data_IF_769196980900
#
_entry.id   IF_769196980900
#
_cell.length_a   1.000
_cell.length_b   1.000
_cell.length_c   1.000
_cell.angle_alpha   90.00
_cell.angle_beta   90.00
_cell.angle_gamma   90.00
#
_symmetry.space_group_name_H-M   'P 1'
#
loop_
_entity.id
_entity.type
_entity.pdbx_description
1 polymer ?
#
# COMPACT_ATOMS: atom_id res chain seq x y z
N UNK A 1 -19.76 0.07 15.90
CA UNK A 1 -19.20 0.81 16.18
C UNK A 1 -19.32 1.43 17.84
N UNK A 2 -20.61 1.02 18.12
CA UNK A 2 -20.61 1.36 19.96
C UNK A 2 -19.71 0.97 20.70
N UNK A 3 -19.16 -0.64 20.64
CA UNK A 3 -18.32 -1.19 21.45
C UNK A 3 -17.01 -0.90 20.70
N UNK A 4 -16.71 -0.28 20.05
CA UNK A 4 -15.30 0.30 19.47
C UNK A 4 -15.33 1.35 20.09
N UNK A 5 -16.27 2.37 20.84
CA UNK A 5 -15.95 3.66 21.42
C UNK A 5 -15.66 3.51 22.44
N UNK A 6 -16.41 2.28 23.00
CA UNK A 6 -15.88 2.08 24.64
C UNK A 6 -14.53 0.80 24.57
N UNK A 7 -14.44 0.22 23.69
CA UNK A 7 -12.70 -0.30 23.75
C UNK A 7 -11.67 0.94 23.38
N UNK A 8 -12.17 1.75 22.73
CA UNK A 8 -10.80 2.66 23.15
C UNK A 8 -10.77 3.77 23.89
N UNK A 9 -11.86 3.86 24.81
CA UNK A 9 -11.45 4.59 26.04
C UNK A 9 -11.35 3.27 27.09
N UNK A 10 -11.55 1.93 27.32
CA UNK A 10 -10.89 1.24 28.11
C UNK A 10 -8.98 1.13 27.45
N UNK A 11 -8.85 1.10 26.33
CA UNK A 11 -7.63 1.38 26.06
C UNK A 11 -7.23 2.10 26.68
N UNK A 12 -7.22 3.49 27.06
CA UNK A 12 -6.97 4.66 27.73
C UNK A 12 -6.72 5.07 29.03
N UNK A 13 -7.73 4.41 29.88
CA UNK A 13 -8.04 4.45 31.00
C UNK A 13 -8.68 2.96 31.63
N UNK A 14 -7.87 2.34 32.43
CA UNK A 14 -8.42 0.50 32.50
C UNK A 14 -9.82 1.03 33.41
N UNK A 15 -9.70 2.11 34.45
CA UNK A 15 -10.39 2.08 35.21
C UNK A 15 -12.34 2.55 34.53
N UNK A 16 -12.00 2.78 33.33
CA UNK A 16 -13.09 2.99 32.35
C UNK A 16 -14.65 1.76 32.75
N UNK A 17 -13.71 0.50 32.87
CA UNK A 17 -14.60 -0.73 33.48
C UNK A 17 -15.69 -0.68 34.28
N UNK A 18 -14.99 0.35 35.82
CA UNK A 18 -15.62 0.94 36.30
C UNK A 18 -17.15 1.46 36.67
N UNK A 19 -17.32 2.68 35.09
CA UNK A 19 -18.31 3.63 35.21
C UNK A 19 -18.90 3.22 34.49
N UNK A 20 -20.53 4.18 34.85
CA UNK A 20 -21.78 3.27 34.83
C UNK A 20 -21.89 3.42 33.49
N UNK A 21 -21.18 3.97 32.31
CA UNK A 21 -21.22 4.04 30.75
C UNK A 21 -20.90 2.65 30.71
N UNK A 22 -19.82 1.63 30.77
CA UNK A 22 -19.24 0.58 30.53
C UNK A 22 -20.40 -0.51 31.16
N UNK A 23 -20.90 -0.48 32.54
CA UNK A 23 -21.68 -1.31 33.42
C UNK A 23 -22.88 -1.40 32.76
N UNK A 24 -23.75 -0.45 31.68
CA UNK A 24 -24.88 -0.10 31.20
C UNK A 24 -25.31 -0.92 30.04
N UNK A 25 -23.81 -1.38 29.43
CA UNK A 25 -23.75 -1.70 28.40
C UNK A 25 -24.46 -3.28 28.27
N UNK A 26 -25.21 -3.98 27.27
CA UNK A 26 -25.34 -5.59 27.62
C UNK A 26 -24.02 -6.63 28.11
N UNK A 27 -24.53 -7.54 28.73
CA UNK A 27 -23.43 -8.63 29.10
C UNK A 27 -22.58 -8.80 28.11
N UNK A 28 -23.57 -9.27 26.89
CA UNK A 28 -22.75 -9.39 25.30
C UNK A 28 -21.25 -8.68 25.12
N UNK A 29 -21.82 -7.49 24.94
CA UNK A 29 -21.48 -6.23 24.61
C UNK A 29 -19.90 -6.15 25.62
N UNK A 30 -20.25 -6.09 27.34
CA UNK A 30 -19.16 -6.34 27.91
C UNK A 30 -17.98 -6.94 27.87
N UNK A 31 -18.62 -8.68 27.77
CA UNK A 31 -17.79 -9.60 27.62
C UNK A 31 -17.04 -9.40 25.85
N UNK A 32 -17.35 -9.22 24.85
CA UNK A 32 -16.94 -8.87 23.46
C UNK A 32 -15.96 -7.55 23.40
N UNK A 33 -16.03 -6.38 23.87
CA UNK A 33 -14.73 -5.47 24.45
C UNK A 33 -13.71 -5.68 25.43
N UNK A 34 -13.99 -6.93 26.44
CA UNK A 34 -13.15 -7.44 27.46
C UNK A 34 -12.25 -8.03 26.54
N UNK A 35 -12.97 -9.38 25.94
CA UNK A 35 -11.71 -10.38 25.01
C UNK A 35 -11.28 -9.62 24.35
N UNK A 36 -11.74 -8.69 23.20
CA UNK A 36 -10.68 -7.40 22.70
C UNK A 36 -9.52 -7.38 22.96
N UNK A 37 -9.83 -6.62 24.25
CA UNK A 37 -8.92 -5.83 25.19
C UNK A 37 -7.65 -6.81 25.74
N UNK A 38 -8.17 -7.92 26.06
CA UNK A 38 -7.32 -8.99 26.69
C UNK A 38 -6.36 -9.55 25.50
N UNK A 39 -7.27 -9.92 24.22
CA UNK A 39 -6.70 -9.95 23.16
C UNK A 39 -5.33 -8.76 22.48
N UNK A 40 -5.54 -7.97 22.40
CA UNK A 40 -4.43 -6.59 21.97
C UNK A 40 -3.97 -6.22 23.22
N UNK A 41 -4.02 -6.45 24.31
CA UNK A 41 -2.85 -6.64 25.42
C UNK A 41 -1.88 -7.84 25.47
N UNK A 42 -2.48 -9.30 24.75
CA UNK A 42 -1.39 -10.23 24.68
C UNK A 42 -0.76 -10.05 23.33
N UNK A 43 -1.22 -9.21 22.59
CA UNK A 43 -0.49 -9.34 21.00
C UNK A 43 1.06 -8.17 21.35
N UNK A 44 0.46 -6.85 22.43
CA UNK A 44 1.64 -6.34 22.71
C UNK A 44 2.44 -6.85 23.28
N UNK A 45 2.19 -7.73 24.09
CA UNK A 45 2.81 -8.62 24.82
C UNK A 45 4.03 -9.55 23.95
N UNK A 46 3.29 -9.87 22.85
CA UNK A 46 4.19 -10.42 22.04
C UNK A 46 4.88 -9.79 21.04
N UNK A 47 4.76 -8.59 20.71
CA UNK A 47 5.80 -7.91 19.97
C UNK A 47 6.85 -6.76 20.60
N UNK A 48 6.43 -6.96 22.03
CA UNK A 48 7.23 -6.84 23.44
C UNK A 48 7.50 -7.11 24.32
N UNK A 49 8.59 -8.18 24.50
CA UNK A 49 8.12 -9.03 25.61
C UNK A 49 8.47 -8.39 27.06
N UNK A 50 9.39 -7.31 27.12
CA UNK A 50 9.47 -6.48 28.61
C UNK A 50 8.55 -5.68 28.62
N UNK A 51 7.24 -5.57 28.49
CA UNK A 51 6.33 -4.56 28.86
C UNK A 51 5.51 -5.71 30.07
N UNK A 52 5.94 -5.05 31.10
CA UNK A 52 5.20 -5.45 32.60
C UNK A 52 3.84 -5.93 32.42
N UNK A 53 2.79 -7.00 33.10
CA UNK A 53 2.01 -7.50 32.86
C UNK A 53 1.10 -5.95 33.72
N UNK A 54 0.25 -5.26 32.79
CA UNK A 54 -0.98 -4.80 33.45
C UNK A 54 -1.44 -5.44 34.90
N UNK A 55 -1.32 -4.74 35.99
CA UNK A 55 -2.18 -5.26 37.13
C UNK A 55 -3.36 -5.26 37.17
N UNK A 56 -4.06 -4.55 36.56
CA UNK A 56 -5.42 -4.40 36.09
C UNK A 56 -6.28 -5.69 34.91
N UNK A 57 -5.00 -6.60 34.51
CA UNK A 57 -5.14 -7.60 33.69
C UNK A 57 -6.12 -8.77 34.82
N UNK A 58 -5.39 -8.91 35.63
CA UNK A 58 -6.46 -9.74 37.16
C UNK A 58 -7.87 -9.29 37.06
N UNK A 59 -7.99 -7.73 36.85
CA UNK A 59 -9.00 -7.19 37.28
C UNK A 59 -10.12 -7.36 36.31
N UNK A 60 -9.57 -7.57 34.98
CA UNK A 60 -10.57 -7.74 33.77
C UNK A 60 -10.73 -9.25 33.51
N UNK A 61 -9.81 -9.98 33.67
CA UNK A 61 -10.08 -11.21 34.08
C UNK A 61 -11.27 -11.91 35.44
N UNK A 62 -11.04 -11.18 35.82
CA UNK A 62 -11.96 -11.60 37.20
C UNK A 62 -13.36 -10.73 36.70
N UNK A 63 -13.65 -9.56 35.86
CA UNK A 63 -14.64 -9.21 35.57
C UNK A 63 -15.34 -10.12 34.49
N UNK A 64 -14.86 -10.33 33.15
CA UNK A 64 -14.56 -11.50 32.18
C UNK A 64 -15.23 -12.64 32.76
N UNK A 65 -14.93 -13.16 33.62
CA UNK A 65 -15.10 -14.47 34.47
C UNK A 65 -16.88 -14.44 35.02
N UNK A 66 -16.97 -12.99 35.18
CA UNK A 66 -18.63 -13.40 35.46
C UNK A 66 -19.28 -12.77 34.20
N UNK A 67 -19.20 -12.63 33.35
CA UNK A 67 -20.03 -12.54 32.13
C UNK A 67 -20.24 -13.87 31.40
N UNK A 68 -21.14 -13.73 30.30
CA UNK A 68 -21.39 -14.71 29.63
C UNK A 68 -20.51 -15.13 29.22
N UNK A 69 -20.34 -17.10 28.45
CA UNK A 69 -19.68 -17.41 27.22
C UNK A 69 -20.40 -16.49 26.10
N UNK A 70 -19.44 -16.25 25.37
CA UNK A 70 -19.57 -15.62 23.68
C UNK A 70 -18.70 -17.13 22.46
N UNK A 71 -19.65 -17.45 22.14
CA UNK A 71 -19.31 -17.94 20.95
C UNK A 71 -19.32 -17.16 19.92
N UNK A 72 -17.65 -16.98 19.54
CA UNK A 72 -17.23 -16.48 18.46
C UNK A 72 -17.68 -16.82 17.25
N UNK A 73 -19.01 -16.38 16.43
CA UNK A 73 -18.98 -16.60 15.42
C UNK A 73 -18.24 -16.13 14.35
N UNK A 74 -17.04 -16.13 14.42
CA UNK A 74 -15.90 -16.11 13.63
C UNK A 74 -16.27 -17.39 12.16
N UNK A 75 -16.94 -16.67 11.30
CA UNK A 75 -17.05 -17.48 10.07
C UNK A 75 -16.12 -17.27 9.39
N UNK A 76 -14.74 -18.32 8.81
CA UNK A 76 -14.30 -18.05 8.29
C UNK A 76 -14.29 -18.87 6.99
N UNK A 77 -15.33 -18.35 6.48
CA UNK A 77 -15.93 -19.52 4.90
C UNK A 77 -15.92 -18.27 3.66
N UNK A 78 -15.81 -16.67 4.39
CA UNK A 78 -15.15 -16.11 3.26
C UNK A 78 -13.87 -15.43 3.12
N UNK A 79 -13.03 -16.23 3.93
CA UNK A 79 -11.31 -16.12 3.98
C UNK A 79 -10.65 -16.58 2.95
N UNK A 80 -10.51 -16.11 1.68
CA UNK A 80 -9.73 -16.71 0.73
C UNK A 80 -8.31 -17.20 1.06
N UNK A 81 -8.33 -18.33 0.41
CA UNK A 81 -7.31 -19.20 0.65
C UNK A 81 -5.81 -18.23 -0.09
N UNK A 82 -4.76 -17.66 0.52
CA UNK A 82 -3.56 -17.19 -0.16
C UNK A 82 -2.84 -17.65 -1.13
N UNK A 83 -3.49 -19.12 -1.76
CA UNK A 83 -3.23 -19.83 -3.07
C UNK A 83 -4.75 -19.40 -4.06
N UNK A 84 -5.27 -18.57 -3.44
CA UNK A 84 -6.61 -18.05 -4.84
C UNK A 84 -5.99 -16.47 -4.79
N UNK A 85 -4.97 -16.22 -4.56
CA UNK A 85 -4.14 -14.67 -5.05
C UNK A 85 -3.83 -14.89 -6.18
N UNK A 86 -3.36 -13.48 -6.73
CA UNK A 86 -2.41 -13.25 -7.82
C UNK A 86 -0.70 -14.13 -7.67
N UNK A 87 -0.47 -15.31 -8.86
CA UNK A 87 0.74 -15.72 -8.95
C UNK A 87 1.45 -14.64 -8.63
N UNK A 88 3.13 -15.21 -8.10
CA UNK A 88 3.83 -14.16 -7.71
C UNK A 88 4.96 -13.86 -9.23
N UNK A 89 4.93 -14.62 -10.36
CA UNK A 89 5.38 -14.39 -11.59
C UNK A 89 4.42 -13.93 -12.57
N UNK A 90 4.10 -12.96 -13.27
CA UNK A 90 3.65 -12.85 -14.98
C UNK A 90 4.18 -12.06 -15.44
N UNK A 91 3.87 -12.42 -16.61
CA UNK A 91 4.04 -11.92 -18.22
C UNK A 91 3.17 -10.90 -18.42
N UNK A 92 3.79 -9.67 -19.09
CA UNK A 92 2.65 -9.01 -20.16
C UNK A 92 2.86 -8.83 -21.26
N UNK A 93 2.18 -8.42 -22.10
CA UNK A 93 2.10 -8.35 -23.48
C UNK A 93 0.68 -7.13 -24.14
N UNK A 94 1.16 -6.11 -24.45
CA UNK A 94 0.38 -4.98 -24.90
C UNK A 94 0.73 -4.30 -25.87
N UNK A 95 0.20 -3.23 -26.65
CA UNK A 95 0.25 -2.03 -27.19
C UNK A 95 0.45 -0.92 -26.61
N UNK A 96 1.63 0.11 -27.50
CA UNK A 96 1.74 1.27 -26.36
C UNK A 96 2.08 2.22 -27.16
N UNK A 97 1.17 3.51 -27.20
CA UNK A 97 1.15 4.64 -27.70
C UNK A 97 2.17 5.54 -27.44
N UNK A 98 2.79 6.31 -28.01
CA UNK A 98 3.51 7.18 -27.59
C UNK A 98 3.51 8.45 -28.76
N UNK A 99 2.77 9.84 -28.15
CA UNK A 99 3.02 10.66 -29.09
C UNK A 99 4.20 11.02 -30.33
N UNK A 100 5.21 11.37 -29.51
CA UNK A 100 6.45 11.46 -30.03
C UNK A 100 7.27 10.03 -30.73
N UNK A 101 7.41 9.14 -30.12
CA UNK A 101 7.75 7.64 -30.45
C UNK A 101 7.07 6.61 -31.51
N UNK A 102 6.05 7.29 -31.84
CA UNK A 102 4.22 6.22 -32.08
C UNK A 102 4.25 4.92 -31.50
N UNK A 103 3.79 3.91 -32.35
CA UNK A 103 3.21 2.85 -31.68
C UNK A 103 4.53 1.81 -31.48
N UNK A 104 4.19 0.97 -30.68
CA UNK A 104 5.21 0.24 -30.28
C UNK A 104 4.36 -1.35 -29.93
N UNK A 105 5.11 -2.64 -29.66
CA UNK A 105 4.60 -3.85 -29.13
C UNK A 105 5.26 -3.52 -27.80
N UNK A 106 4.40 -3.80 -26.71
CA UNK A 106 5.30 -3.85 -25.52
C UNK A 106 5.48 -5.60 -24.66
N UNK A 107 6.28 -5.68 -24.55
CA UNK A 107 6.37 -7.14 -23.35
C UNK A 107 7.19 -6.63 -22.02
N UNK A 108 6.63 -7.48 -21.30
CA UNK A 108 7.01 -7.38 -19.49
C UNK A 108 7.46 -8.39 -18.76
N UNK A 109 8.21 -8.79 -17.68
CA UNK A 109 8.61 -9.58 -16.99
C UNK A 109 8.25 -9.28 -15.57
N UNK A 110 7.97 -9.73 -14.68
CA UNK A 110 7.86 -9.52 -13.36
C UNK A 110 8.16 -10.73 -12.68
N UNK A 111 9.22 -10.87 -11.72
CA UNK A 111 9.63 -12.40 -10.96
C UNK A 111 9.02 -12.44 -9.42
N UNK A 112 8.77 -10.99 -8.98
CA UNK A 112 8.10 -11.27 -7.70
C UNK A 112 6.97 -9.97 -7.94
N UNK A 113 6.18 -10.90 -8.03
CA UNK A 113 4.77 -9.55 -8.36
C UNK A 113 3.31 -9.66 -7.10
N UNK A 114 3.25 -8.75 -6.65
CA UNK A 114 2.17 -7.88 -5.87
C UNK A 114 2.02 -6.76 -6.36
N UNK A 115 0.83 -6.22 -6.47
CA UNK A 115 0.60 -4.58 -7.04
C UNK A 115 -0.55 -3.88 -6.13
N UNK A 116 -0.76 -2.88 -5.92
CA UNK A 116 -1.85 -2.05 -5.18
C UNK A 116 -3.57 -2.30 -6.30
N UNK A 117 -3.34 -2.35 -7.37
CA UNK A 117 -4.29 -2.96 -8.53
C UNK A 117 -4.56 -4.45 -8.28
N UNK A 118 -4.11 -5.23 -8.04
CA UNK A 118 -4.11 -7.03 -7.55
C UNK A 118 -4.88 -6.88 -6.63
N UNK A 119 -5.31 -8.68 -6.35
CA UNK A 119 -6.03 -9.48 -5.66
C UNK A 119 -5.27 -9.46 -4.06
N UNK A 120 -6.02 -9.25 -3.25
CA UNK A 120 -5.42 -8.77 -2.13
C UNK A 120 -5.51 -10.12 -1.24
N UNK A 121 -5.79 -11.83 -1.94
CA UNK A 121 -5.51 -12.47 -0.91
C UNK A 121 -4.52 -12.94 -0.87
N UNK A 122 -3.82 -13.66 0.69
CA UNK A 122 -3.10 -14.05 0.94
C UNK A 122 -1.70 -12.92 0.84
N UNK A 123 -1.84 -11.61 0.74
CA UNK A 123 -1.04 -10.91 0.62
C UNK A 123 -1.47 -9.48 2.11
N UNK A 124 -0.53 -8.44 2.22
CA UNK A 124 -0.44 -7.57 2.92
C UNK A 124 -1.71 -6.40 2.17
N UNK A 125 -2.83 -5.68 3.08
CA UNK A 125 -3.62 -4.92 2.38
C UNK A 125 -3.08 -4.04 2.23
N UNK A 126 -3.50 -3.58 1.35
CA UNK A 126 -2.87 -2.20 0.71
C UNK A 126 -1.25 -1.53 0.59
N UNK A 127 -0.42 -2.66 0.42
CA UNK A 127 1.18 -2.93 0.05
C UNK A 127 1.02 -3.27 -1.52
N UNK A 128 1.97 -3.09 -1.86
CA UNK A 128 2.92 -3.38 -3.26
C UNK A 128 4.28 -4.15 -2.90
N UNK A 129 4.51 -5.15 -3.68
CA UNK A 129 5.88 -6.00 -3.54
C UNK A 129 6.29 -6.50 -5.10
N UNK A 130 6.84 -5.25 -6.09
CA UNK A 130 6.99 -5.64 -7.21
C UNK A 130 8.69 -5.65 -7.07
N UNK A 131 9.11 -6.84 -7.78
CA UNK A 131 11.13 -6.61 -8.05
C UNK A 131 11.20 -7.74 -8.95
N UNK A 132 12.24 -7.42 -9.94
CA UNK A 132 12.75 -7.21 -10.99
C UNK A 132 11.58 -7.31 -12.09
N UNK A 133 11.08 -6.18 -12.53
CA UNK A 133 9.86 -5.63 -13.26
C UNK A 133 11.37 -5.23 -14.54
N UNK A 134 10.70 -5.89 -15.68
CA UNK A 134 11.48 -5.88 -16.92
C UNK A 134 10.95 -5.43 -18.01
N UNK A 135 10.57 -4.48 -18.88
CA UNK A 135 9.90 -4.11 -20.11
C UNK A 135 10.66 -4.00 -21.55
N UNK A 136 10.04 -4.16 -22.15
CA UNK A 136 10.61 -4.34 -23.59
C UNK A 136 9.72 -3.87 -24.86
N UNK A 137 10.15 -3.06 -25.26
CA UNK A 137 9.65 -2.55 -26.54
C UNK A 137 10.17 -2.84 -28.03
N UNK A 138 9.15 -3.11 -28.73
CA UNK A 138 9.47 -3.83 -30.16
C UNK A 138 9.03 -2.42 -31.07
N UNK A 139 9.51 -1.58 -31.95
CA UNK A 139 9.23 -0.26 -32.43
C UNK A 139 9.60 -0.99 -34.58
N UNK A 140 8.87 -0.96 -35.04
CA UNK A 140 9.37 -1.02 -36.62
C UNK A 140 10.62 -2.25 -36.33
N UNK A 141 11.56 -2.23 -36.77
CA UNK A 141 12.89 -2.69 -36.57
C UNK A 141 13.43 -2.92 -35.59
N UNK A 142 13.12 -2.27 -34.61
CA UNK A 142 14.24 -1.75 -33.18
C UNK A 142 13.92 -2.78 -32.46
N UNK A 143 14.12 -3.11 -31.19
CA UNK A 143 14.41 -4.02 -29.75
C UNK A 143 14.86 -3.13 -29.18
N UNK A 144 14.23 -2.64 -27.99
CA UNK A 144 14.54 -1.68 -27.06
C UNK A 144 13.64 -2.23 -25.23
N UNK A 145 14.90 -2.79 -24.43
CA UNK A 145 14.45 -2.42 -23.33
C UNK A 145 14.29 -1.02 -22.53
N UNK A 146 13.38 -0.91 -22.27
CA UNK A 146 12.23 0.57 -21.71
C UNK A 146 12.14 1.18 -20.14
N UNK A 147 12.38 -0.20 -19.20
CA UNK A 147 12.39 0.14 -18.37
C UNK A 147 13.11 -1.60 -17.46
N UNK A 148 13.45 -1.07 -16.25
CA UNK A 148 14.12 -2.45 -15.78
C UNK A 148 14.35 -1.77 -14.09
N UNK A 149 13.26 -2.14 -13.22
CA UNK A 149 12.93 -2.04 -11.85
C UNK A 149 13.22 -2.91 -10.80
N UNK A 150 14.43 -3.09 -10.31
CA UNK A 150 14.67 -3.78 -9.40
C UNK A 150 14.14 -4.06 -8.41
N UNK A 151 13.32 -2.96 -7.67
CA UNK A 151 12.11 -3.24 -6.56
C UNK A 151 11.48 -2.03 -6.45
N UNK A 152 9.75 -1.94 -6.16
CA UNK A 152 8.90 -0.70 -5.86
C UNK A 152 8.34 -1.70 -5.21
N UNK A 153 8.78 -1.08 -3.58
CA UNK A 153 8.26 -1.62 -2.24
C UNK A 153 6.76 -0.56 -1.98
N UNK A 154 6.02 -0.69 -1.17
CA UNK A 154 4.93 0.21 -0.65
C UNK A 154 3.83 -0.13 -0.30
N UNK A 155 3.65 0.66 1.10
CA UNK A 155 2.52 0.39 2.13
C UNK A 155 1.79 1.66 2.64
N UNK A 156 0.48 1.76 2.02
CA UNK A 156 -0.45 2.58 2.90
C UNK A 156 -0.89 2.21 4.43
N UNK A 157 -0.84 2.49 5.00
CA UNK A 157 -1.21 2.25 6.47
C UNK A 157 -2.77 3.66 7.06
N UNK A 158 -3.65 2.24 6.85
CA UNK A 158 -4.76 3.37 7.19
C UNK A 158 -5.30 3.16 7.94
N UNK A 159 -4.64 2.65 9.15
CA UNK A 159 -4.86 3.09 10.80
C UNK A 159 -6.54 2.07 11.01
N UNK A 160 -7.00 1.89 10.81
CA UNK A 160 -8.25 1.29 10.62
C UNK A 160 -9.08 1.06 11.89
N UNK A 161 -8.16 1.30 13.09
CA UNK A 161 -8.41 0.77 14.55
C UNK A 161 -8.55 2.42 15.12
N UNK A 162 -7.97 3.43 14.79
CA UNK A 162 -7.36 4.89 15.47
C UNK A 162 -7.68 4.15 16.83
N UNK A 163 -6.95 3.03 17.32
CA UNK A 163 -6.50 2.65 18.91
C UNK A 163 -5.13 2.88 18.59
N UNK A 164 -4.64 3.88 20.02
CA UNK A 164 -3.51 3.94 20.30
C UNK A 164 -1.92 2.95 20.30
N UNK A 165 -1.61 3.32 19.16
CA UNK A 165 -0.60 2.37 19.12
C UNK A 165 -0.97 1.77 18.10
N UNK A 166 -1.77 1.76 16.89
CA UNK A 166 -1.97 1.13 15.85
C UNK A 166 -1.75 2.18 14.72
N UNK A 167 -1.28 3.33 15.15
CA UNK A 167 -0.67 4.42 13.90
C UNK A 167 0.65 4.13 13.41
N UNK A 168 0.78 3.41 12.40
CA UNK A 168 1.80 3.33 11.48
C UNK A 168 1.97 4.25 10.14
N UNK A 169 2.67 4.56 9.55
CA UNK A 169 3.32 5.54 8.48
C UNK A 169 3.35 4.68 6.95
N UNK A 170 2.85 5.49 6.38
CA UNK A 170 2.76 4.95 5.08
C UNK A 170 4.13 5.39 4.12
N UNK A 171 4.88 4.56 3.41
CA UNK A 171 6.27 4.33 2.87
C UNK A 171 5.86 3.74 1.72
N UNK A 172 7.00 4.17 0.94
CA UNK A 172 7.83 4.00 -0.20
C UNK A 172 8.94 3.69 -0.75
N UNK A 173 9.65 2.93 -1.01
CA UNK A 173 10.93 2.85 -1.92
C UNK A 173 11.14 1.86 -3.16
N UNK A 174 11.93 2.43 -4.11
CA UNK A 174 11.76 2.07 -5.80
C UNK A 174 13.52 2.28 -5.98
N UNK A 175 13.69 1.59 -7.14
CA UNK A 175 14.92 1.51 -7.80
C UNK A 175 14.97 0.91 -8.65
N UNK A 176 15.91 1.35 -9.89
CA UNK A 176 16.00 0.96 -11.15
C UNK A 176 16.77 1.62 -12.18
N UNK A 177 16.61 1.40 -13.68
CA UNK A 177 16.66 2.32 -14.29
C UNK A 177 15.16 2.13 -15.72
N UNK A 178 14.66 3.50 -15.47
CA UNK A 178 13.72 3.87 -16.88
C UNK A 178 14.26 4.66 -18.03
N UNK A 179 13.18 4.92 -18.86
CA UNK A 179 13.41 6.11 -19.95
C UNK A 179 13.51 7.82 -18.97
N UNK A 180 14.13 8.43 -19.30
CA UNK A 180 14.63 9.18 -18.80
C UNK A 180 13.32 10.71 -19.13
N UNK A 181 12.49 10.22 -19.91
CA UNK A 181 11.21 11.74 -21.39
C UNK A 181 10.67 10.44 -22.51
N UNK A 182 9.39 10.88 -21.97
CA UNK A 182 8.93 9.64 -23.00
C UNK A 182 9.31 9.37 -24.50
N UNK A 183 9.64 10.83 -24.75
CA UNK A 183 10.65 11.27 -26.21
C UNK A 183 11.73 10.75 -26.86
N UNK A 184 12.20 9.88 -25.92
CA UNK A 184 14.33 10.01 -26.28
C UNK A 184 14.07 8.12 -25.71
N UNK A 185 14.25 7.45 -26.98
CA UNK A 185 14.61 6.44 -26.93
C UNK A 185 15.73 5.86 -26.41
N UNK A 186 16.80 6.66 -26.58
CA UNK A 186 18.12 6.09 -25.76
C UNK A 186 18.27 6.77 -24.42
N UNK A 187 17.27 7.83 -24.09
CA UNK A 187 17.58 8.51 -22.89
C UNK A 187 17.27 7.65 -21.49
N UNK A 188 18.22 7.09 -20.73
CA UNK A 188 17.98 6.22 -19.79
C UNK A 188 18.28 7.23 -18.22
N UNK A 189 17.80 6.96 -16.87
CA UNK A 189 17.86 7.29 -16.43
C UNK A 189 18.03 6.03 -14.58
N UNK A 190 19.27 5.97 -14.05
CA UNK A 190 19.36 5.10 -13.26
C UNK A 190 18.65 6.25 -12.06
N UNK A 191 17.69 5.48 -11.29
CA UNK A 191 17.08 5.72 -9.99
C UNK A 191 16.89 5.20 -8.97
N UNK A 192 16.82 5.89 -7.48
CA UNK A 192 16.68 5.23 -6.22
C UNK A 192 16.00 6.33 -5.60
N UNK A 193 14.25 6.02 -5.17
CA UNK A 193 13.82 7.25 -4.24
C UNK A 193 13.42 6.18 -2.90
N UNK A 194 12.64 6.69 -1.74
CA UNK A 194 12.20 6.43 -0.80
C UNK A 194 11.65 7.62 -0.31
N UNK A 195 10.63 7.58 0.38
CA UNK A 195 9.69 8.26 1.46
C UNK A 195 8.62 7.63 1.91
N UNK A 196 8.06 8.63 2.90
CA UNK A 196 6.96 8.27 4.13
C UNK A 196 6.07 9.37 3.83
N UNK A 197 4.80 9.37 4.40
CA UNK A 197 3.60 9.52 4.31
C UNK A 197 2.15 9.28 5.02
N UNK A 198 1.34 9.59 4.73
CA UNK A 198 -0.03 9.16 5.42
C UNK A 198 -0.99 8.54 4.12
N UNK A 199 -2.01 7.80 4.47
CA UNK A 199 -3.45 7.40 4.15
C UNK A 199 -3.89 6.94 4.35
N UNK A 200 -5.49 7.48 4.07
CA UNK A 200 -6.95 7.46 4.57
C UNK A 200 -7.87 6.98 3.69
N UNK A 201 -8.82 6.05 4.06
CA UNK A 201 -9.80 5.51 3.50
C UNK A 201 -11.14 6.38 3.48
N UNK A 202 -11.72 7.08 2.77
CA UNK A 202 -12.99 7.73 2.88
C UNK A 202 -14.48 7.34 2.70
N UNK A 203 -13.98 6.23 1.82
CA UNK A 203 -15.71 5.57 1.60
C UNK A 203 -15.33 3.77 1.52
N UNK A 204 -13.84 3.31 2.16
CA UNK A 204 -14.08 1.74 2.51
C UNK A 204 -13.83 1.22 1.35
N UNK A 205 -13.98 2.12 0.34
CA UNK A 205 -13.15 1.26 -1.23
C UNK A 205 -11.94 2.28 -1.99
N UNK A 206 -11.57 2.89 -1.36
CA UNK A 206 -10.60 3.97 -1.54
C UNK A 206 -9.70 4.08 -0.30
N UNK A 207 -8.35 4.75 -1.29
CA UNK A 207 -7.40 4.78 -0.23
C UNK A 207 -6.66 6.47 -1.03
N UNK A 208 -6.88 7.09 -0.43
CA UNK A 208 -6.50 8.49 -0.78
C UNK A 208 -4.70 8.84 -0.08
N UNK A 209 -3.89 9.22 -0.47
CA UNK A 209 -2.42 9.28 0.04
C UNK A 209 -2.03 10.49 -0.33
N UNK A 210 -1.12 10.53 0.51
CA UNK A 210 0.02 12.22 0.42
C UNK A 210 1.51 11.25 0.77
N UNK A 211 2.46 11.67 0.05
CA UNK A 211 4.44 10.96 0.42
C UNK A 211 4.61 12.79 -0.21
N UNK A 212 5.94 12.44 0.71
CA UNK A 212 6.78 13.02 0.52
C UNK A 212 7.91 12.15 0.20
N UNK A 213 9.13 12.27 -0.75
CA UNK A 213 10.06 11.21 -1.30
C UNK A 213 11.09 12.01 -1.54
N UNK A 214 12.25 11.53 -1.13
CA UNK A 214 13.49 11.95 -1.48
C UNK A 214 13.94 10.90 -2.66
N UNK A 215 14.64 11.36 -3.72
CA UNK A 215 15.14 10.90 -4.75
C UNK A 215 16.67 11.47 -5.25
N UNK A 216 17.17 10.36 -6.17
CA UNK A 216 18.56 10.52 -6.43
C UNK A 216 18.71 9.34 -8.10
N UNK A 217 18.96 10.65 -9.03
CA UNK A 217 18.97 10.15 -10.28
C UNK A 217 19.92 10.52 -11.20
N UNK A 218 20.53 9.69 -11.89
CA UNK A 218 21.81 10.00 -13.04
C UNK A 218 20.74 10.60 -14.32
N UNK A 219 21.68 11.84 -14.40
CA UNK A 219 20.95 12.59 -15.89
C UNK A 219 22.15 12.28 -17.09
N UNK A 220 22.07 11.93 -18.15
CA UNK A 220 22.66 11.44 -19.00
C UNK A 220 22.92 12.46 -19.91
N UNK A 221 22.89 13.66 -19.74
CA UNK A 221 23.02 14.64 -21.01
C UNK A 221 24.35 15.40 -20.21
N UNK A 222 24.38 15.29 -18.43
CA UNK A 222 26.11 15.57 -17.88
C UNK A 222 26.34 14.09 -17.23
N UNK A 223 27.36 13.64 -18.39
CA UNK A 223 27.84 12.38 -18.03
C UNK A 223 28.24 11.96 -16.61
N UNK A 224 28.38 12.43 -15.57
CA UNK A 224 28.45 12.26 -14.59
C UNK A 224 27.84 13.29 -13.12
N UNK A 225 26.51 13.47 -13.52
CA UNK A 225 25.89 14.34 -12.55
C UNK A 225 24.77 13.54 -12.05
N UNK A 226 24.75 13.47 -11.11
CA UNK A 226 23.49 13.20 -10.14
C UNK A 226 23.08 14.06 -9.61
N UNK A 227 21.50 14.21 -9.95
CA UNK A 227 20.33 14.96 -9.68
C UNK A 227 19.62 14.21 -8.27
N UNK A 228 19.82 15.00 -7.04
CA UNK A 228 18.82 14.74 -5.93
C UNK A 228 17.94 16.16 -5.78
N UNK A 229 16.69 15.44 -5.03
CA UNK A 229 16.03 16.24 -4.87
C UNK A 229 14.23 15.46 -4.20
N UNK A 230 13.48 16.38 -4.31
CA UNK A 230 12.62 15.74 -3.37
C UNK A 230 10.70 15.70 -3.93
N UNK A 231 10.06 14.60 -3.99
CA UNK A 231 8.86 14.63 -4.92
C UNK A 231 7.93 14.47 -3.55
N UNK A 232 7.20 15.53 -3.70
CA UNK A 232 5.50 14.77 -2.89
C UNK A 232 4.73 14.59 -3.87
N UNK A 233 4.10 13.75 -3.38
CA UNK A 233 2.86 12.97 -4.49
C UNK A 233 1.99 12.90 -3.61
N UNK A 234 0.54 12.76 -4.60
CA UNK A 234 -0.79 12.52 -4.10
C UNK A 234 -1.45 11.72 -5.25
N UNK A 235 -2.33 11.14 -4.77
CA UNK A 235 -3.09 9.93 -5.08
C UNK A 235 -4.31 9.45 -4.29
N UNK A 236 -4.87 8.56 -5.44
CA UNK A 236 -6.11 7.68 -5.21
C UNK A 236 -5.94 6.43 -5.52
N UNK A 237 -6.22 5.42 -4.27
CA UNK A 237 -6.96 3.78 -5.01
C UNK A 237 -8.04 4.11 -5.10
N UNK A 238 -8.84 3.56 -5.96
CA UNK A 238 -10.25 3.37 -5.90
C UNK A 238 -10.21 1.87 -6.45
N UNK A 239 -11.33 1.01 -5.69
CA UNK A 239 -11.92 -0.01 -6.18
C UNK A 239 -13.45 -0.37 -6.40
N UNK A 240 -14.10 0.40 -7.20
CA UNK A 240 -15.37 0.61 -7.03
C UNK A 240 -15.93 -1.03 -7.30
N UNK A 241 -15.16 -1.93 -7.60
CA UNK A 241 -15.70 -3.45 -7.96
C UNK A 241 -14.47 -4.15 -7.63
N UNK A 242 -14.71 -5.67 -6.85
CA UNK A 242 -13.28 -6.49 -6.74
C UNK A 242 -12.15 -6.74 -7.81
N UNK A 243 -13.17 -6.86 -8.91
CA UNK A 243 -12.47 -6.72 -10.40
C UNK A 243 -12.11 -6.04 -11.17
N UNK A 244 -12.41 -4.52 -10.26
CA UNK A 244 -11.80 -3.74 -11.07
C UNK A 244 -11.37 -1.80 -10.17
N UNK A 245 -10.28 -2.09 -10.36
CA UNK A 245 -8.88 -1.28 -9.36
C UNK A 245 -8.55 -0.11 -10.55
N UNK A 246 -8.62 1.50 -9.97
CA UNK A 246 -8.29 2.20 -10.65
C UNK A 246 -7.19 2.92 -9.73
N UNK A 247 -6.34 3.50 -10.39
CA UNK A 247 -5.00 4.49 -9.55
C UNK A 247 -4.90 6.05 -10.54
N UNK A 248 -4.87 6.79 -9.52
CA UNK A 248 -4.54 7.92 -10.14
C UNK A 248 -3.15 8.91 -9.29
N UNK A 249 -2.44 8.85 -9.82
CA UNK A 249 -1.19 9.62 -8.95
C UNK A 249 -0.25 10.77 -9.56
N UNK A 250 0.07 11.94 -8.85
CA UNK A 250 0.08 12.81 -9.49
C UNK A 250 1.79 13.26 -8.29
N UNK A 251 2.74 13.38 -9.07
CA UNK A 251 4.13 13.63 -8.22
C UNK A 251 4.96 14.83 -8.54
N UNK A 252 5.04 15.88 -7.61
CA UNK A 252 6.53 17.03 -8.29
C UNK A 252 7.24 16.98 -7.96
N UNK A 253 8.29 16.57 -9.00
CA UNK A 253 9.86 16.33 -8.44
C UNK A 253 10.81 17.98 -8.25
N UNK A 254 11.25 18.12 -7.32
CA UNK A 254 12.50 19.19 -7.13
C UNK A 254 13.51 18.51 -7.21
N UNK A 255 14.22 19.01 -7.95
CA UNK A 255 15.61 19.33 -7.67
C UNK A 255 16.72 19.91 -6.48
N UNK A 256 17.23 20.03 -6.08
CA UNK A 256 17.87 20.24 -4.88
C UNK A 256 19.54 20.66 -5.40
N UNK A 257 19.98 19.55 -6.10
CA UNK A 257 20.91 19.55 -6.91
C UNK A 257 21.24 18.92 -8.14
N UNK A 258 22.09 19.07 -9.06
CA UNK A 258 21.98 18.91 -10.00
C UNK A 258 21.56 19.37 -11.52
N UNK A 259 22.12 19.42 -12.47
CA UNK A 259 20.95 20.36 -13.89
C UNK A 259 19.55 19.74 -13.87
N UNK A 260 18.89 18.87 -13.66
CA UNK A 260 17.42 19.25 -13.66
C UNK A 260 16.47 19.86 -13.06
N UNK A 261 15.93 20.48 -13.60
CA UNK A 261 14.68 21.53 -13.12
C UNK A 261 13.89 20.90 -12.46
N UNK A 262 12.44 21.43 -11.72
CA UNK A 262 11.50 20.51 -11.05
C UNK A 262 10.65 20.20 -12.67
N UNK A 263 10.14 18.94 -12.24
CA UNK A 263 8.92 17.94 -13.35
C UNK A 263 8.21 17.52 -12.61
N UNK A 264 6.67 17.83 -13.31
CA UNK A 264 5.84 16.75 -12.87
C UNK A 264 5.03 15.65 -13.61
N UNK A 265 4.90 14.38 -12.64
CA UNK A 265 4.85 13.09 -13.66
C UNK A 265 3.26 12.64 -13.13
N UNK A 266 2.31 12.60 -13.95
CA UNK A 266 1.00 12.16 -13.85
C UNK A 266 0.51 10.84 -13.99
N UNK A 267 0.30 10.04 -13.51
CA UNK A 267 -0.14 8.80 -14.16
C UNK A 267 -1.84 8.00 -13.65
N UNK A 268 -2.46 7.50 -14.58
CA UNK A 268 -3.15 6.51 -14.58
C UNK A 268 -3.59 5.18 -14.69
N UNK A 269 -4.11 4.31 -14.13
CA UNK A 269 -3.68 3.00 -14.24
C UNK A 269 -5.16 2.48 -13.87
N UNK A 270 -5.45 1.74 -14.21
CA UNK A 270 -6.75 0.46 -14.30
C UNK A 270 -6.70 -1.26 -15.05
N UNK A 271 -6.92 -1.67 -13.94
CA UNK A 271 -6.89 -3.37 -13.54
C UNK A 271 -8.34 -3.96 -13.89
N UNK A 272 -8.42 -4.74 -15.36
CA UNK A 272 -9.86 -5.25 -14.75
C UNK A 272 -9.22 -6.58 -15.01
N UNK A 273 -9.76 -7.58 -13.63
CA UNK A 273 -9.05 -8.76 -13.61
C UNK A 273 -10.13 -9.77 -14.07
N UNK A 274 -10.20 -10.41 -14.97
CA UNK A 274 -10.92 -11.42 -15.83
C UNK A 274 -10.55 -13.00 -14.92
N UNK A 275 -9.73 -12.92 -14.16
CA UNK A 275 -9.29 -13.94 -13.71
C UNK A 275 -8.34 -14.42 -12.65
N UNK A 276 -8.33 -15.57 -12.42
CA UNK A 276 -6.64 -15.60 -11.17
C UNK A 276 -5.68 -15.19 -11.80
N UNK A 277 -5.31 -15.66 -13.43
CA UNK A 277 -4.34 -15.82 -14.09
C UNK A 277 -4.45 -14.48 -15.25
N UNK A 278 -5.56 -13.89 -15.54
CA UNK A 278 -5.62 -13.03 -16.72
C UNK A 278 -6.11 -11.68 -15.97
N UNK A 279 -5.46 -10.97 -16.44
CA UNK A 279 -6.11 -9.34 -16.51
C UNK A 279 -5.89 -8.48 -17.33
N UNK A 280 -6.50 -7.29 -17.68
CA UNK A 280 -6.76 -6.21 -18.94
C UNK A 280 -6.13 -5.09 -17.76
N UNK A 281 -4.97 -4.26 -18.52
CA UNK A 281 -4.51 -2.57 -17.71
C UNK A 281 -4.32 -2.01 -19.04
N UNK A 282 -4.83 -0.42 -18.32
CA UNK A 282 -4.73 0.40 -19.00
C UNK A 282 -3.73 1.36 -18.52
N UNK A 283 -2.19 1.90 -18.86
CA UNK A 283 -1.56 3.00 -18.25
C UNK A 283 -1.97 4.00 -19.33
N UNK A 284 -1.96 5.33 -18.55
CA UNK A 284 -1.14 6.34 -19.03
C UNK A 284 -0.33 7.54 -18.48
N UNK A 285 0.65 7.73 -18.81
CA UNK A 285 1.46 8.28 -17.95
C UNK A 285 1.69 9.61 -18.92
N UNK A 286 2.18 10.90 -17.92
CA UNK A 286 1.80 12.38 -18.67
C UNK A 286 3.33 12.87 -17.70
N UNK A 287 4.30 13.07 -18.60
CA UNK A 287 5.65 14.31 -18.16
C UNK A 287 5.47 15.26 -18.72
N UNK A 288 5.33 16.54 -17.48
CA UNK A 288 5.82 18.05 -18.09
C UNK A 288 6.77 18.35 -17.58
#
# INVERSE_FOLDING_TARGET
ELEHVHLKKLIKSENYIDSNYFRNLTERSQAQIIDVLLDYQQYKKTIAPDLKQSPERSKLLRVRSKLPIIENEFSFENIKSPSEGTPPMRFRLGTVFNDLLGPALETGVWANYHDLLGEESGHLLNAEVVTLDLHMQFRDDSFELTQFQLFNIQKYALNPTGISGDFDWSWRTRAGWERENLGCSPCKKIFISGGMGGAISLAGKDVEHAFLELYGETDKESRSAISLGYAPHLGVNWSPMEMWKIRLESGWFQSLQGPKKAYQNTRFDQRMTISQNWDIRLEVQQLE
#
